data_IF_359413891049
#
_entry.id   IF_359413891049
#
_cell.length_a   1.000
_cell.length_b   1.000
_cell.length_c   1.000
_cell.angle_alpha   90.00
_cell.angle_beta   90.00
_cell.angle_gamma   90.00
#
_symmetry.space_group_name_H-M   'P 1'
#
loop_
_entity.id
_entity.type
_entity.pdbx_description
1 polymer ?
#
# COMPACT_ATOMS: atom_id res chain seq x y z
N UNK A 1 12.67 -9.88 -17.04
CA UNK A 1 13.71 -10.27 -16.05
C UNK A 1 13.54 -8.90 -15.36
N UNK A 2 14.39 -8.42 -16.16
CA UNK A 2 14.69 -6.71 -14.43
C UNK A 2 12.95 -6.28 -13.99
N UNK A 3 12.22 -6.43 -14.76
CA UNK A 3 10.77 -6.09 -14.36
C UNK A 3 9.81 -7.18 -12.91
N UNK A 4 10.43 -8.34 -13.12
CA UNK A 4 10.38 -9.25 -12.35
C UNK A 4 11.47 -8.98 -10.85
N UNK A 5 12.34 -8.34 -10.60
CA UNK A 5 13.27 -8.83 -10.16
C UNK A 5 12.62 -7.18 -9.11
N UNK A 6 12.55 -5.93 -9.86
CA UNK A 6 11.64 -4.83 -9.72
C UNK A 6 10.41 -4.99 -8.78
N UNK A 7 9.19 -6.04 -9.20
CA UNK A 7 8.55 -6.03 -8.72
C UNK A 7 8.43 -7.00 -7.54
N UNK A 8 9.41 -7.67 -6.98
CA UNK A 8 9.78 -8.41 -6.07
C UNK A 8 10.20 -7.97 -5.09
N UNK A 9 11.05 -6.89 -5.04
CA UNK A 9 11.81 -5.66 -4.71
C UNK A 9 10.82 -4.87 -4.13
N UNK A 10 10.24 -4.32 -5.02
CA UNK A 10 9.08 -3.65 -4.72
C UNK A 10 7.91 -4.15 -3.68
N UNK A 11 7.95 -5.44 -4.15
CA UNK A 11 6.81 -5.87 -2.84
C UNK A 11 7.45 -6.29 -1.44
N UNK A 12 9.20 -7.07 -1.29
CA UNK A 12 10.01 -6.91 -0.05
C UNK A 12 9.63 -5.57 0.29
N UNK A 13 10.23 -4.29 -0.03
CA UNK A 13 9.79 -3.06 0.61
C UNK A 13 8.98 -2.77 1.18
N UNK A 14 7.31 -2.95 0.25
CA UNK A 14 6.31 -2.65 0.73
C UNK A 14 6.13 -3.50 2.04
N UNK A 15 6.00 -4.46 2.09
CA UNK A 15 5.97 -5.65 3.14
C UNK A 15 7.01 -5.41 4.51
N UNK A 16 8.07 -4.97 4.42
CA UNK A 16 9.08 -4.39 5.36
C UNK A 16 8.66 -3.43 6.15
N UNK A 17 7.91 -2.02 5.38
CA UNK A 17 7.19 -0.87 5.46
C UNK A 17 6.46 -1.32 6.29
N UNK A 18 5.08 -2.11 5.81
CA UNK A 18 3.94 -2.28 6.40
C UNK A 18 3.95 -2.73 7.86
N UNK A 19 5.21 -3.71 8.13
CA UNK A 19 5.20 -4.57 9.17
C UNK A 19 6.10 -3.97 10.56
N UNK A 20 7.07 -2.46 10.03
CA UNK A 20 7.81 -1.51 10.93
C UNK A 20 6.86 -0.03 11.05
N UNK A 21 5.90 -0.14 10.40
CA UNK A 21 5.41 1.58 10.43
C UNK A 21 4.08 1.43 12.08
N UNK A 22 3.84 0.45 12.04
CA UNK A 22 3.07 0.24 13.55
C UNK A 22 4.21 0.54 14.51
N UNK A 23 5.28 -0.07 14.62
CA UNK A 23 6.09 0.25 15.87
C UNK A 23 6.92 1.58 15.95
N UNK A 24 7.21 2.13 14.36
CA UNK A 24 7.82 3.50 14.38
C UNK A 24 7.23 4.60 13.91
N UNK A 25 6.30 4.38 12.87
CA UNK A 25 5.29 5.76 12.62
C UNK A 25 5.59 5.85 11.22
N UNK A 26 4.19 6.32 10.87
CA UNK A 26 4.27 6.30 9.33
C UNK A 26 5.72 7.53 8.70
N UNK A 27 5.83 6.61 7.58
CA UNK A 27 7.52 7.36 7.06
C UNK A 27 8.60 7.71 7.96
N UNK A 28 8.68 6.23 8.78
CA UNK A 28 10.09 6.59 9.67
C UNK A 28 10.85 5.28 9.08
N UNK A 29 10.36 4.98 8.23
CA UNK A 29 11.34 3.10 7.71
C UNK A 29 11.35 3.47 6.18
N UNK A 30 12.93 3.45 5.94
CA UNK A 30 13.04 3.18 4.66
C UNK A 30 14.21 1.89 4.55
N UNK A 31 13.19 0.76 3.94
CA UNK A 31 14.13 -0.56 3.50
C UNK A 31 14.38 -0.31 2.08
N UNK A 32 15.55 -0.83 1.67
CA UNK A 32 16.06 -1.23 0.23
C UNK A 32 16.41 -2.50 0.38
N UNK A 33 15.46 -3.33 -0.78
CA UNK A 33 15.95 -4.64 -0.56
C UNK A 33 16.52 -4.73 -2.26
N UNK A 34 17.45 -5.75 -2.67
CA UNK A 34 17.94 -6.35 -3.44
C UNK A 34 17.96 -7.73 -3.59
N UNK A 35 17.68 -8.35 -4.82
CA UNK A 35 17.24 -9.73 -5.10
C UNK A 35 17.88 -10.21 -6.14
N UNK A 36 18.91 -11.07 -5.68
CA UNK A 36 19.63 -11.72 -6.90
C UNK A 36 19.08 -13.32 -7.31
N UNK A 37 18.67 -13.22 -8.44
CA UNK A 37 17.44 -14.41 -9.08
C UNK A 37 17.76 -14.98 -10.58
N UNK A 38 17.88 -16.03 -10.31
CA UNK A 38 18.71 -16.97 -11.44
C UNK A 38 17.50 -17.70 -12.47
N UNK A 39 17.53 -16.84 -13.76
CA UNK A 39 16.86 -17.09 -14.87
C UNK A 39 16.91 -18.19 -15.61
N UNK A 40 18.21 -19.11 -15.31
CA UNK A 40 18.59 -20.27 -15.77
C UNK A 40 17.22 -21.43 -15.92
N UNK A 41 16.94 -22.08 -17.21
CA UNK A 41 16.34 -23.26 -17.08
C UNK A 41 16.96 -24.92 -17.19
N UNK A 42 16.71 -25.31 -15.97
CA UNK A 42 17.69 -26.28 -16.51
C UNK A 42 16.68 -27.92 -15.98
N UNK A 43 17.28 -28.82 -16.65
CA UNK A 43 16.38 -29.79 -17.26
C UNK A 43 16.83 -31.34 -16.47
N UNK A 44 16.58 -31.77 -15.73
CA UNK A 44 17.02 -33.10 -15.52
C UNK A 44 16.41 -34.19 -16.04
N UNK A 45 16.88 -35.64 -16.33
CA UNK A 45 16.27 -36.51 -16.71
C UNK A 45 17.21 -37.65 -15.62
N UNK A 46 16.59 -38.11 -14.95
CA UNK A 46 16.84 -39.54 -13.85
C UNK A 46 16.31 -40.52 -14.43
N UNK A 47 17.16 -41.62 -14.81
CA UNK A 47 16.79 -43.03 -14.66
C UNK A 47 17.15 -43.74 -13.65
N UNK A 48 16.11 -44.56 -13.00
CA UNK A 48 16.94 -44.97 -11.37
C UNK A 48 16.32 -46.47 -11.97
N UNK A 49 17.06 -47.31 -11.32
CA UNK A 49 16.81 -48.94 -11.55
C UNK A 49 16.66 -49.19 -9.80
N UNK A 50 15.59 -49.87 -9.41
CA UNK A 50 14.85 -50.46 -8.36
C UNK A 50 15.86 -51.56 -8.37
N UNK A 51 16.82 -51.76 -7.47
CA UNK A 51 17.55 -52.99 -6.82
C UNK A 51 16.87 -54.49 -6.45
N UNK A 52 15.41 -53.87 -6.13
CA UNK A 52 14.59 -55.39 -5.38
C UNK A 52 13.77 -56.56 -6.12
N UNK A 53 13.69 -57.38 -5.60
CA UNK A 53 14.11 -58.66 -6.14
C UNK A 53 13.68 -58.56 -7.73
N UNK A 54 15.08 -59.17 -8.51
CA UNK A 54 14.70 -59.18 -9.68
C UNK A 54 14.31 -59.86 -10.11
N UNK A 55 12.99 -59.25 -11.50
CA UNK A 55 11.83 -60.37 -11.98
C UNK A 55 12.42 -61.03 -12.74
N UNK A 56 12.96 -61.87 -13.12
CA UNK A 56 13.10 -62.84 -14.14
C UNK A 56 11.87 -63.05 -15.06
N UNK A 57 12.43 -62.31 -16.67
CA UNK A 57 11.74 -62.47 -17.82
C UNK A 57 11.83 -63.72 -18.67
N UNK A 58 12.75 -64.23 -18.09
CA UNK A 58 13.49 -65.54 -18.74
C UNK A 58 14.84 -66.43 -18.14
N UNK A 59 14.17 -67.59 -18.53
CA UNK A 59 15.29 -68.54 -18.21
C UNK A 59 15.20 -69.73 -19.02
N UNK A 60 16.66 -69.95 -19.87
CA UNK A 60 17.10 -70.81 -20.22
C UNK A 60 18.25 -71.74 -19.55
N UNK A 61 18.29 -73.18 -18.98
CA UNK A 61 18.90 -73.90 -18.51
C UNK A 61 19.39 -74.96 -19.61
N UNK A 62 20.60 -74.94 -19.84
CA UNK A 62 21.27 -76.44 -20.63
C UNK A 62 22.00 -76.95 -19.63
N UNK A 63 21.41 -78.29 -19.14
CA UNK A 63 22.17 -78.89 -17.93
C UNK A 63 22.64 -80.62 -19.31
N UNK A 64 24.14 -80.82 -19.45
CA UNK A 64 24.39 -81.84 -20.43
C UNK A 64 25.47 -83.10 -19.17
N UNK A 65 24.95 -84.00 -18.54
CA UNK A 65 25.14 -85.13 -18.34
C UNK A 65 26.02 -85.93 -18.71
N UNK A 66 26.87 -86.72 -18.90
CA UNK A 66 27.61 -87.28 -19.30
C UNK A 66 28.50 -88.57 -18.73
N UNK A 67 27.66 -89.60 -18.66
CA UNK A 67 28.27 -90.47 -17.53
C UNK A 67 28.97 -91.75 -18.75
N UNK A 68 30.06 -91.83 -18.48
CA UNK A 68 31.09 -92.72 -19.16
C UNK A 68 31.12 -94.09 -18.78
N UNK A 69 30.41 -94.97 -19.15
CA UNK A 69 30.24 -96.39 -18.60
C UNK A 69 31.74 -96.60 -18.18
N UNK A 70 32.20 -97.06 -17.11
CA UNK A 70 33.53 -97.71 -17.30
C UNK A 70 33.02 -99.33 -17.91
N UNK A 71 34.02 -99.95 -18.38
CA UNK A 71 34.31 -101.41 -18.63
C UNK A 71 33.46 -102.23 -17.51
N UNK A 72 32.55 -102.50 -17.86
CA UNK A 72 32.14 -103.59 -16.98
C UNK A 72 32.44 -105.63 -17.56
N UNK A 73 32.95 -105.64 -16.45
CA UNK A 73 33.82 -107.05 -16.48
C UNK A 73 32.71 -107.91 -17.38
N UNK A 74 33.73 -108.82 -18.16
CA UNK A 74 33.36 -109.89 -18.85
C UNK A 74 31.95 -110.87 -17.88
N UNK A 75 30.81 -110.83 -18.08
CA UNK A 75 29.74 -111.30 -17.18
C UNK A 75 30.35 -113.35 -17.38
N UNK A 76 30.56 -114.12 -16.18
CA UNK A 76 31.10 -115.42 -16.09
C UNK A 76 32.37 -116.28 -15.68
N UNK A 77 33.10 -115.00 -15.73
CA UNK A 77 34.95 -115.34 -15.07
C UNK A 77 34.89 -115.65 -13.50
N UNK A 78 33.93 -115.46 -12.24
CA UNK A 78 33.92 -116.00 -11.69
C UNK A 78 33.55 -117.67 -10.91
N UNK A 79 32.91 -118.00 -12.09
CA UNK A 79 32.44 -119.57 -12.07
C UNK A 79 33.02 -121.16 -12.18
N UNK A 80 34.73 -120.93 -12.50
CA UNK A 80 35.52 -121.57 -13.15
C UNK A 80 37.09 -121.73 -12.41
N UNK A 81 36.88 -120.83 -11.53
CA UNK A 81 38.41 -121.07 -10.29
C UNK A 81 38.00 -121.86 -8.84
N UNK A 82 39.22 -122.83 -8.68
CA UNK A 82 38.86 -123.00 -7.48
C UNK A 82 38.99 -122.21 -6.38
N UNK A 83 38.11 -122.35 -5.30
CA UNK A 83 38.62 -121.68 -3.93
C UNK A 83 39.82 -121.49 -3.55
N UNK A 84 40.83 -119.95 -4.16
CA UNK A 84 41.80 -119.94 -3.06
C UNK A 84 41.24 -118.30 -2.78
N UNK A 85 42.21 -118.06 -1.37
CA UNK A 85 41.83 -116.82 -0.55
C UNK A 85 40.78 -115.79 -0.90
N UNK A 86 40.16 -115.51 0.22
CA UNK A 86 39.17 -114.22 -0.28
C UNK A 86 39.49 -113.04 -0.65
N UNK A 87 39.27 -112.65 -2.28
CA UNK A 87 39.83 -111.46 -3.01
C UNK A 87 38.63 -110.62 -2.22
N UNK A 88 39.36 -109.10 -1.92
CA UNK A 88 38.29 -108.44 -1.46
C UNK A 88 37.54 -107.90 -2.63
N UNK A 89 36.76 -107.49 -2.06
CA UNK A 89 34.81 -106.75 -3.06
C UNK A 89 35.88 -106.14 -3.87
N UNK A 90 35.57 -106.01 -5.04
CA UNK A 90 35.65 -105.21 -6.17
C UNK A 90 35.21 -103.72 -5.70
N UNK A 91 36.29 -102.87 -5.61
CA UNK A 91 35.67 -101.18 -5.08
C UNK A 91 35.07 -100.75 -6.72
N UNK A 92 33.78 -100.63 -6.30
CA UNK A 92 33.38 -100.16 -8.01
C UNK A 92 33.99 -98.84 -7.84
N UNK A 93 34.72 -98.62 -9.07
CA UNK A 93 35.39 -97.20 -9.35
C UNK A 93 34.04 -96.59 -9.89
N UNK A 94 33.63 -95.51 -8.78
CA UNK A 94 32.91 -94.14 -9.34
C UNK A 94 33.06 -94.14 -10.49
N UNK A 95 31.83 -94.40 -11.54
CA UNK A 95 32.08 -93.82 -13.12
C UNK A 95 32.49 -92.42 -13.14
N UNK A 96 33.55 -91.40 -13.71
CA UNK A 96 33.64 -90.54 -13.57
C UNK A 96 32.20 -89.70 -14.67
N UNK A 97 31.53 -88.78 -13.94
CA UNK A 97 30.66 -88.43 -14.50
C UNK A 97 30.95 -86.94 -14.67
N UNK A 98 30.75 -86.69 -16.17
CA UNK A 98 30.81 -84.48 -16.09
C UNK A 98 29.62 -84.31 -16.60
N UNK A 99 29.26 -83.31 -15.36
CA UNK A 99 28.08 -82.42 -15.24
C UNK A 99 28.41 -81.22 -15.87
N UNK A 100 27.62 -81.07 -16.67
CA UNK A 100 27.96 -79.21 -17.53
C UNK A 100 26.73 -78.66 -17.55
N UNK A 101 26.34 -77.62 -17.22
CA UNK A 101 25.21 -76.79 -16.54
C UNK A 101 25.57 -75.53 -17.07
N UNK A 102 25.19 -74.67 -17.89
CA UNK A 102 24.83 -73.51 -18.91
C UNK A 102 23.34 -73.12 -18.29
N UNK A 103 23.11 -71.48 -17.36
CA UNK A 103 21.94 -70.91 -17.21
C UNK A 103 22.00 -69.55 -17.83
N UNK A 104 21.16 -68.70 -18.43
CA UNK A 104 20.93 -67.88 -18.95
C UNK A 104 20.12 -67.24 -18.25
N UNK A 105 19.46 -66.53 -17.74
CA UNK A 105 18.52 -65.46 -16.96
C UNK A 105 18.73 -64.06 -17.52
N UNK A 106 17.38 -63.64 -18.19
CA UNK A 106 17.01 -62.38 -18.02
C UNK A 106 15.67 -61.78 -16.86
N UNK A 107 16.41 -60.54 -16.79
CA UNK A 107 16.04 -60.01 -15.85
C UNK A 107 15.36 -58.94 -16.43
N UNK A 108 13.75 -58.61 -16.01
CA UNK A 108 13.13 -56.99 -16.07
C UNK A 108 13.55 -55.88 -14.90
N UNK A 109 14.50 -55.37 -14.78
CA UNK A 109 14.27 -54.00 -13.98
C UNK A 109 13.18 -53.14 -14.22
N UNK A 110 12.61 -52.72 -13.11
CA UNK A 110 12.21 -51.68 -12.98
C UNK A 110 12.38 -50.19 -12.85
N UNK A 111 12.35 -49.74 -14.23
CA UNK A 111 12.92 -48.16 -14.37
C UNK A 111 11.82 -46.88 -14.00
N UNK A 112 12.37 -46.16 -13.32
CA UNK A 112 11.63 -45.13 -12.72
C UNK A 112 12.27 -44.17 -13.58
N UNK A 113 11.47 -43.30 -14.78
CA UNK A 113 12.07 -41.94 -15.36
C UNK A 113 11.80 -40.75 -14.48
N UNK A 114 12.24 -40.12 -14.05
CA UNK A 114 12.00 -38.85 -13.02
C UNK A 114 12.38 -37.80 -14.07
N UNK A 115 11.84 -37.07 -14.88
CA UNK A 115 12.05 -35.60 -15.38
C UNK A 115 11.39 -34.64 -15.07
N UNK A 116 12.28 -33.57 -14.45
CA UNK A 116 12.61 -32.79 -13.70
C UNK A 116 12.70 -31.44 -14.67
N UNK A 117 11.67 -30.35 -14.19
CA UNK A 117 12.19 -29.09 -15.03
C UNK A 117 12.18 -28.21 -14.09
N UNK A 118 12.69 -27.30 -13.85
CA UNK A 118 12.86 -26.18 -12.83
C UNK A 118 13.08 -24.88 -13.51
N UNK A 119 11.88 -24.44 -13.21
CA UNK A 119 10.94 -22.94 -13.77
C UNK A 119 12.70 -22.09 -13.79
N UNK A 120 12.66 -21.07 -14.20
CA UNK A 120 13.83 -19.91 -14.22
C UNK A 120 12.21 -18.82 -13.04
N UNK A 121 13.20 -17.85 -12.42
CA UNK A 121 13.20 -17.18 -11.51
C UNK A 121 13.43 -17.67 -10.13
N UNK A 122 14.26 -18.97 -9.88
CA UNK A 122 14.50 -19.31 -8.25
C UNK A 122 15.84 -17.92 -7.80
N UNK A 123 15.41 -17.57 -6.38
CA UNK A 123 15.75 -16.02 -5.51
C UNK A 123 17.09 -17.21 -5.43
N UNK A 124 18.50 -16.54 -5.41
CA UNK A 124 19.16 -16.82 -5.25
C UNK A 124 20.18 -16.09 -3.74
N UNK A 125 19.80 -15.17 -4.02
CA UNK A 125 20.11 -14.23 -2.51
C UNK A 125 19.05 -13.00 -2.34
N UNK A 126 18.72 -12.51 -1.29
CA UNK A 126 18.21 -11.66 -0.74
C UNK A 126 18.82 -10.85 -0.06
N UNK A 127 19.23 -9.52 -0.61
CA UNK A 127 20.44 -8.29 0.72
C UNK A 127 19.38 -7.29 0.77
N UNK A 128 19.16 -7.24 2.27
CA UNK A 128 18.03 -5.97 2.77
C UNK A 128 19.14 -5.25 3.91
N UNK A 129 19.14 -3.89 3.71
CA UNK A 129 19.05 -2.90 4.18
C UNK A 129 17.82 -1.68 4.69
N UNK A 130 17.68 -1.75 5.84
CA UNK A 130 17.07 -1.42 6.49
C UNK A 130 17.12 0.12 7.23
N UNK A 131 16.81 1.41 7.28
CA UNK A 131 17.26 2.11 7.78
C UNK A 131 15.71 2.80 8.83
N UNK A 132 15.97 3.17 10.27
CA UNK A 132 14.66 3.25 10.97
C UNK A 132 15.26 4.75 11.60
N UNK A 133 14.11 5.50 11.62
CA UNK A 133 14.43 6.91 12.35
C UNK A 133 14.43 6.70 13.89
N UNK A 134 14.62 8.15 14.59
CA UNK A 134 14.51 7.68 16.17
C UNK A 134 12.60 8.00 15.71
N UNK A 135 12.21 7.50 17.10
CA UNK A 135 10.31 7.38 17.72
C UNK A 135 10.30 8.05 18.49
N UNK A 136 9.42 9.30 18.69
CA UNK A 136 9.14 9.58 19.31
C UNK A 136 8.54 9.07 20.79
N UNK A 137 9.41 9.55 22.13
CA UNK A 137 8.56 8.86 23.11
C UNK A 137 8.38 10.05 24.02
N UNK A 138 7.22 9.47 25.19
CA UNK A 138 7.31 11.38 26.37
C UNK A 138 8.65 11.01 26.77
N UNK A 139 9.25 11.87 26.77
CA UNK A 139 10.10 12.85 27.68
C UNK A 139 10.26 13.58 28.91
N UNK A 140 10.57 13.37 29.45
CA UNK A 140 10.75 13.74 31.11
C UNK A 140 9.46 14.81 31.82
N UNK A 141 9.40 15.81 30.64
CA UNK A 141 8.63 17.13 30.33
C UNK A 141 7.27 16.78 30.04
N UNK A 142 6.72 15.46 29.43
CA UNK A 142 5.45 15.47 28.65
C UNK A 142 5.74 16.05 27.16
N UNK A 143 6.85 16.32 27.06
CA UNK A 143 7.18 17.19 25.46
C UNK A 143 7.63 15.34 24.83
N UNK A 144 7.09 15.26 23.34
CA UNK A 144 7.41 13.95 22.41
C UNK A 144 9.07 14.31 22.13
N UNK A 145 10.21 13.80 22.75
CA UNK A 145 11.04 13.51 21.86
C UNK A 145 11.99 12.44 21.01
N UNK A 146 12.02 12.76 20.23
CA UNK A 146 13.02 11.75 19.02
C UNK A 146 13.71 10.97 19.64
N UNK A 147 13.82 9.88 19.94
CA UNK A 147 14.77 9.03 21.11
C UNK A 147 15.56 7.81 19.71
N UNK A 148 16.67 7.67 19.93
CA UNK A 148 17.08 6.08 19.14
C UNK A 148 16.28 5.03 19.83
N UNK A 149 16.09 3.79 18.89
CA UNK A 149 15.91 2.36 19.16
C UNK A 149 16.53 2.15 20.01
N UNK A 150 16.26 1.21 21.39
CA UNK A 150 17.54 0.41 22.15
C UNK A 150 17.86 -0.50 21.34
N UNK A 151 18.97 -1.15 21.94
CA UNK A 151 19.63 -2.14 21.19
C UNK A 151 18.41 -3.18 21.05
N UNK A 152 17.84 -3.63 21.86
CA UNK A 152 17.28 -4.87 21.95
C UNK A 152 15.82 -4.54 21.16
N UNK A 153 15.27 -3.50 20.79
CA UNK A 153 14.27 -2.95 19.93
C UNK A 153 15.21 -3.04 18.45
N UNK A 154 16.17 -2.70 17.93
CA UNK A 154 17.13 -3.33 17.05
C UNK A 154 16.82 -4.86 16.30
N UNK A 155 16.99 -5.42 17.59
CA UNK A 155 17.15 -7.19 17.39
C UNK A 155 15.90 -7.61 16.85
N UNK A 156 15.25 -6.82 17.33
CA UNK A 156 13.60 -7.25 17.06
C UNK A 156 13.01 -6.61 16.08
N UNK A 157 13.57 -5.89 15.84
CA UNK A 157 13.27 -5.59 14.14
C UNK A 157 14.26 -5.81 13.16
N UNK A 158 15.37 -6.87 13.39
CA UNK A 158 15.95 -7.16 12.50
C UNK A 158 15.53 -8.93 12.51
N UNK A 159 14.94 -9.01 13.42
CA UNK A 159 14.16 -10.69 13.26
C UNK A 159 12.79 -10.53 12.74
N UNK A 160 11.78 -9.32 12.60
CA UNK A 160 11.05 -9.14 12.03
C UNK A 160 10.89 -8.48 10.56
N UNK A 161 12.64 -8.17 10.39
CA UNK A 161 12.47 -8.48 8.80
C UNK A 161 13.14 -9.78 8.36
N UNK A 162 13.94 -10.32 8.86
CA UNK A 162 14.32 -11.89 8.83
C UNK A 162 13.05 -12.08 8.64
N UNK A 163 11.69 -12.76 9.15
CA UNK A 163 10.67 -12.96 8.97
C UNK A 163 10.31 -12.90 7.91
N UNK A 164 10.29 -11.28 7.58
CA UNK A 164 9.08 -10.78 6.79
C UNK A 164 9.54 -11.05 4.86
N UNK A 165 10.85 -11.21 4.65
CA UNK A 165 12.05 -12.01 3.78
C UNK A 165 11.93 -13.12 3.37
N UNK A 166 11.59 -14.18 4.41
CA UNK A 166 11.64 -15.25 4.39
C UNK A 166 13.55 -15.60 4.52
N UNK A 167 14.17 -14.57 5.12
CA UNK A 167 15.94 -15.26 5.35
C UNK A 167 15.95 -16.48 5.46
N UNK A 168 17.03 -16.82 4.72
CA UNK A 168 17.78 -17.90 4.50
C UNK A 168 19.49 -17.99 4.37
N UNK A 169 19.96 -18.66 5.59
CA UNK A 169 21.35 -18.27 5.30
C UNK A 169 21.85 -19.50 4.57
N UNK A 170 21.62 -20.41 4.28
CA UNK A 170 22.16 -21.33 3.41
C UNK A 170 21.84 -20.61 1.90
N UNK A 171 21.22 -19.51 1.54
CA UNK A 171 20.89 -19.00 0.46
C UNK A 171 21.74 -17.85 0.13
N UNK A 172 22.56 -17.74 1.47
CA UNK A 172 23.66 -16.44 1.71
C UNK A 172 22.99 -14.93 1.70
N UNK A 173 21.76 -15.11 2.40
CA UNK A 173 20.98 -13.93 2.69
C UNK A 173 21.84 -12.81 3.65
N UNK A 174 21.68 -11.78 3.54
CA UNK A 174 22.13 -10.69 4.68
C UNK A 174 21.34 -9.71 5.13
N UNK A 175 20.78 -9.22 6.41
CA UNK A 175 19.81 -8.61 6.65
C UNK A 175 20.69 -7.18 7.82
N UNK A 176 20.81 -6.14 7.34
CA UNK A 176 21.19 -4.92 8.13
C UNK A 176 20.27 -3.77 8.32
N UNK A 177 20.48 -3.63 9.86
CA UNK A 177 19.43 -2.91 10.52
C UNK A 177 20.14 -1.31 11.01
N UNK A 178 19.86 -0.39 10.53
CA UNK A 178 20.75 1.16 11.27
C UNK A 178 19.58 1.93 12.04
N UNK A 179 19.76 2.65 13.01
CA UNK A 179 19.24 3.79 13.32
C UNK A 179 20.04 4.81 13.35
N UNK A 180 19.30 6.05 12.29
CA UNK A 180 19.70 6.94 12.45
C UNK A 180 18.46 8.04 11.95
N UNK A 181 18.70 9.51 12.98
CA UNK A 181 17.68 10.34 12.68
C UNK A 181 17.41 10.97 11.35
N UNK A 182 16.24 11.03 10.61
CA UNK A 182 15.98 11.24 9.54
C UNK A 182 15.81 13.33 9.28
N UNK A 183 16.54 13.84 8.16
CA UNK A 183 16.15 14.97 7.56
C UNK A 183 14.49 15.12 7.37
N UNK A 184 13.90 15.51 8.06
CA UNK A 184 12.43 16.21 7.38
C UNK A 184 12.63 17.70 7.08
N UNK A 185 12.55 17.82 5.86
CA UNK A 185 12.36 19.25 5.34
C UNK A 185 10.69 19.82 5.46
N UNK A 186 10.67 19.94 6.66
CA UNK A 186 9.59 20.99 7.42
C UNK A 186 9.61 22.00 6.97
N UNK A 187 8.82 22.47 5.73
CA UNK A 187 8.19 23.88 5.06
C UNK A 187 7.40 24.37 6.26
N UNK A 188 8.08 25.05 6.93
CA UNK A 188 7.30 25.98 7.89
C UNK A 188 6.20 26.13 7.88
N UNK A 189 4.73 25.36 7.53
CA UNK A 189 3.63 26.16 7.45
C UNK A 189 3.60 27.45 8.58
N UNK A 190 3.92 28.38 8.26
CA UNK A 190 3.62 29.58 8.72
C UNK A 190 1.86 29.60 9.03
N UNK A 191 1.51 29.45 10.45
CA UNK A 191 0.15 29.49 10.89
C UNK A 191 -0.50 30.78 10.22
N UNK A 192 -1.85 30.72 9.86
CA UNK A 192 -2.15 31.98 9.36
C UNK A 192 -2.36 33.16 10.32
N UNK A 193 -1.68 34.40 10.31
CA UNK A 193 -1.61 34.98 11.40
C UNK A 193 -2.99 35.71 12.06
N UNK A 194 -3.69 35.46 12.55
CA UNK A 194 -4.24 35.62 13.55
C UNK A 194 -5.18 36.68 12.70
N UNK A 195 -4.80 37.72 12.28
CA UNK A 195 -5.68 38.97 10.99
C UNK A 195 -5.74 38.18 9.99
N UNK A 196 -5.63 37.25 9.44
CA UNK A 196 -5.77 36.28 8.31
C UNK A 196 -6.80 35.23 8.43
N UNK A 197 -7.30 35.18 9.78
CA UNK A 197 -8.57 34.42 9.63
C UNK A 197 -9.84 34.70 10.10
N UNK A 198 -10.36 34.36 8.94
CA UNK A 198 -11.81 34.85 9.10
C UNK A 198 -12.63 35.14 9.36
N UNK A 199 -12.68 34.68 10.72
CA UNK A 199 -13.47 35.06 11.84
C UNK A 199 -12.86 36.43 12.55
N UNK A 200 -11.92 36.52 12.72
CA UNK A 200 -11.01 37.76 13.09
C UNK A 200 -11.41 38.84 12.22
N UNK A 201 -11.61 38.95 10.69
CA UNK A 201 -12.41 40.16 10.23
C UNK A 201 -13.36 39.92 10.09
N UNK A 202 -14.32 39.10 9.94
CA UNK A 202 -15.63 39.63 10.23
C UNK A 202 -16.03 40.38 11.98
N UNK A 203 -15.31 39.70 12.89
CA UNK A 203 -15.47 40.39 13.90
C UNK A 203 -14.77 42.05 14.02
N UNK A 204 -13.81 42.50 13.10
CA UNK A 204 -13.58 43.48 13.29
C UNK A 204 -14.42 44.19 12.71
N UNK A 205 -15.16 43.91 11.05
CA UNK A 205 -16.11 44.43 10.89
C UNK A 205 -17.16 44.94 11.26
N UNK A 206 -17.73 44.22 12.21
CA UNK A 206 -18.57 44.01 13.05
C UNK A 206 -18.38 45.62 14.37
N UNK A 207 -17.77 45.41 14.62
CA UNK A 207 -16.80 45.99 16.05
C UNK A 207 -16.61 47.67 14.48
N UNK A 208 -16.36 47.44 13.93
CA UNK A 208 -16.26 48.98 13.22
C UNK A 208 -17.38 49.45 12.88
N UNK A 209 -18.17 48.67 12.20
CA UNK A 209 -19.89 48.96 12.18
C UNK A 209 -20.12 49.51 13.45
N UNK A 210 -20.34 48.98 14.43
CA UNK A 210 -21.07 49.26 15.92
C UNK A 210 -20.20 50.63 16.83
N UNK A 211 -18.98 50.93 15.90
CA UNK A 211 -18.16 52.05 16.70
C UNK A 211 -18.86 53.28 15.85
N UNK A 212 -18.85 53.26 14.34
CA UNK A 212 -19.78 53.93 13.46
C UNK A 212 -20.83 54.31 13.66
N UNK A 213 -21.85 53.29 14.29
CA UNK A 213 -23.37 53.58 14.89
C UNK A 213 -23.22 54.66 16.08
N UNK A 214 -22.44 54.00 17.27
CA UNK A 214 -22.12 54.84 17.98
C UNK A 214 -21.36 55.67 18.00
N UNK A 215 -21.09 56.22 17.14
CA UNK A 215 -20.36 57.34 16.49
C UNK A 215 -21.34 58.49 16.50
N UNK A 216 -22.68 58.22 15.26
CA UNK A 216 -23.62 58.59 14.89
C UNK A 216 -24.69 58.79 16.60
N UNK A 217 -24.68 57.92 17.17
CA UNK A 217 -25.56 58.70 18.21
C UNK A 217 -24.94 59.05 19.51
N UNK A 218 -23.58 59.39 19.56
CA UNK A 218 -23.43 60.41 20.77
C UNK A 218 -23.06 61.32 19.63
N UNK A 219 -22.32 61.35 18.44
CA UNK A 219 -22.22 62.95 17.92
C UNK A 219 -23.41 63.30 16.81
N UNK A 220 -24.63 63.01 17.09
CA UNK A 220 -25.50 63.47 15.72
C UNK A 220 -27.26 63.47 17.04
N UNK A 221 -27.15 62.19 17.44
CA UNK A 221 -28.38 62.51 17.68
C UNK A 221 -28.39 63.07 19.12
N UNK A 222 -27.63 62.50 19.89
CA UNK A 222 -27.30 63.54 21.65
C UNK A 222 -27.29 64.89 21.30
N UNK A 223 -26.46 65.76 20.21
CA UNK A 223 -26.41 67.31 20.47
C UNK A 223 -27.96 67.45 19.49
N UNK A 224 -29.04 66.65 18.69
CA UNK A 224 -29.72 67.37 18.30
C UNK A 224 -31.35 67.06 19.48
N UNK A 225 -31.20 66.24 19.98
CA UNK A 225 -32.42 66.10 21.87
C UNK A 225 -31.81 67.08 22.08
N UNK A 226 -30.43 67.62 22.95
CA UNK A 226 -30.07 68.65 23.47
C UNK A 226 -30.55 70.49 23.55
N UNK A 227 -30.57 70.54 21.74
CA UNK A 227 -31.99 71.35 21.46
C UNK A 227 -33.07 71.88 21.12
N UNK A 228 -33.64 70.12 21.64
CA UNK A 228 -35.02 70.81 21.97
C UNK A 228 -35.52 70.49 23.44
N UNK A 229 -34.65 69.81 24.10
CA UNK A 229 -34.63 69.98 25.60
C UNK A 229 -34.29 70.87 26.28
N UNK A 230 -33.60 71.73 25.42
CA UNK A 230 -33.25 73.29 26.62
C UNK A 230 -34.23 74.33 26.77
N UNK A 231 -35.04 74.37 27.68
CA UNK A 231 -36.21 75.28 28.14
C UNK A 231 -35.12 76.77 28.85
N UNK A 232 -35.34 77.43 28.03
CA UNK A 232 -34.72 79.06 28.15
C UNK A 232 -34.87 79.59 29.47
N UNK A 233 -33.97 79.79 30.40
CA UNK A 233 -33.74 80.41 31.85
C UNK A 233 -34.56 81.51 31.84
N UNK A 234 -35.45 81.87 32.29
CA UNK A 234 -35.82 83.37 32.38
C UNK A 234 -35.74 83.73 34.18
N UNK A 235 -35.01 84.82 34.14
CA UNK A 235 -34.35 85.38 35.13
C UNK A 235 -35.39 87.01 35.11
N UNK A 236 -36.27 87.44 35.96
CA UNK A 236 -36.36 89.04 36.99
C UNK A 236 -37.62 89.11 36.42
N UNK A 237 -39.05 89.83 37.18
CA UNK A 237 -38.68 90.92 37.68
C UNK A 237 -39.92 92.05 36.81
N UNK A 238 -40.94 92.32 37.40
CA UNK A 238 -42.23 93.31 36.25
C UNK A 238 -41.60 94.18 36.64
N UNK A 239 -41.83 95.43 35.70
CA UNK A 239 -42.87 96.71 35.23
C UNK A 239 -43.06 96.74 34.04
N UNK A 240 -44.26 97.07 33.94
CA UNK A 240 -45.39 98.00 33.12
C UNK A 240 -45.37 97.91 31.86
N UNK A 241 -46.75 98.28 31.07
CA UNK A 241 -47.67 98.18 30.08
C UNK A 241 -47.70 99.26 29.11
N UNK A 242 -47.61 98.89 28.20
CA UNK A 242 -48.94 99.19 27.04
C UNK A 242 -48.82 98.97 25.27
N UNK A 243 -50.16 98.65 24.48
CA UNK A 243 -50.50 98.71 23.53
C UNK A 243 -50.05 97.80 22.26
N UNK A 244 -50.64 96.92 21.90
CA UNK A 244 -51.32 97.17 21.14
C UNK A 244 -50.74 97.12 19.40
N UNK A 245 -51.14 95.72 18.53
CA UNK A 245 -51.95 96.07 17.43
C UNK A 245 -52.18 94.97 16.92
N UNK A 246 -53.74 94.64 15.88
CA UNK A 246 -53.76 93.38 15.94
C UNK A 246 -53.57 93.27 14.05
N UNK A 247 -53.31 92.53 13.86
CA UNK A 247 -53.80 91.87 12.97
C UNK A 247 -54.65 92.11 11.75
N UNK A 248 -54.53 91.57 10.37
CA UNK A 248 -54.89 90.22 9.45
C UNK A 248 -53.96 90.77 8.36
N UNK A 249 -53.60 89.84 7.50
CA UNK A 249 -53.75 89.66 6.01
C UNK A 249 -53.44 88.72 5.63
N UNK A 250 -54.28 87.45 5.21
CA UNK A 250 -55.05 86.63 4.41
C UNK A 250 -54.44 86.30 3.05
N UNK A 251 -55.00 85.32 2.74
CA UNK A 251 -54.65 84.33 1.53
C UNK A 251 -54.03 83.07 2.03
N UNK A 252 -54.47 82.30 1.30
CA UNK A 252 -55.69 81.46 0.15
C UNK A 252 -55.22 80.52 -0.10
N UNK A 253 -55.93 79.46 0.09
CA UNK A 253 -56.56 78.59 -1.26
C UNK A 253 -55.58 77.45 -1.66
N UNK A 254 -56.26 75.96 -1.43
CA UNK A 254 -56.26 74.95 -2.20
C UNK A 254 -55.44 73.54 -2.77
N UNK A 255 -55.07 72.71 -2.07
CA UNK A 255 -54.70 71.10 -2.43
C UNK A 255 -55.25 70.78 -3.94
N UNK A 256 -54.10 70.33 -4.54
CA UNK A 256 -54.49 68.97 -5.20
C UNK A 256 -53.78 67.84 -5.31
N UNK A 257 -54.82 66.89 -5.29
CA UNK A 257 -54.08 65.91 -5.53
C UNK A 257 -53.47 64.98 -6.71
N UNK A 258 -52.89 63.79 -6.59
CA UNK A 258 -52.59 62.85 -7.38
C UNK A 258 -51.80 63.32 -9.08
N UNK A 259 -50.57 62.90 -8.83
CA UNK A 259 -50.06 61.94 -10.07
C UNK A 259 -48.65 61.50 -9.83
N UNK A 260 -49.30 60.24 -10.42
CA UNK A 260 -47.53 59.16 -11.16
C UNK A 260 -46.81 60.31 -12.10
N UNK A 261 -45.34 60.40 -11.28
CA UNK A 261 -45.09 60.66 -12.88
C UNK A 261 -43.77 59.82 -13.04
N UNK A 262 -43.12 59.29 -13.55
CA UNK A 262 -42.13 58.18 -13.76
C UNK A 262 -40.31 59.45 -14.32
N UNK A 263 -39.56 59.29 -13.53
CA UNK A 263 -38.14 60.19 -14.24
C UNK A 263 -37.43 58.24 -13.93
N UNK A 264 -36.86 58.07 -15.78
CA UNK A 264 -36.17 57.47 -16.30
C UNK A 264 -34.80 58.43 -15.82
N UNK A 265 -33.94 58.11 -15.24
CA UNK A 265 -32.57 58.39 -15.17
C UNK A 265 -31.14 57.28 -15.64
N UNK A 266 -30.76 57.69 -16.76
CA UNK A 266 -30.02 56.98 -17.47
C UNK A 266 -28.56 56.52 -16.87
N UNK A 267 -28.45 55.23 -16.90
CA UNK A 267 -27.39 54.75 -16.54
C UNK A 267 -26.66 54.18 -14.99
N UNK A 268 -26.90 53.42 -14.52
CA UNK A 268 -27.02 52.03 -13.76
C UNK A 268 -27.81 51.21 -12.87
N UNK A 269 -27.10 49.67 -13.39
CA UNK A 269 -28.09 48.99 -12.44
C UNK A 269 -28.19 48.95 -11.24
N UNK A 270 -29.49 49.35 -10.70
CA UNK A 270 -30.50 49.20 -9.47
C UNK A 270 -30.10 47.73 -8.74
N UNK A 271 -29.54 47.52 -7.81
CA UNK A 271 -29.74 46.38 -6.55
C UNK A 271 -30.46 45.66 -6.65
N UNK A 272 -30.33 44.30 -7.56
CA UNK A 272 -31.46 43.76 -7.52
C UNK A 272 -30.89 43.06 -6.08
N UNK A 273 -32.23 42.31 -5.42
CA UNK A 273 -32.34 41.69 -4.22
C UNK A 273 -31.55 40.18 -4.30
N UNK A 274 -30.73 39.76 -3.80
CA UNK A 274 -30.48 38.47 -3.79
C UNK A 274 -30.80 36.99 -4.67
N UNK A 275 -32.12 37.52 -4.59
CA UNK A 275 -32.83 36.08 -5.35
C UNK A 275 -32.93 36.15 -6.84
N UNK A 276 -33.66 37.37 -6.88
CA UNK A 276 -33.18 37.87 -8.77
C UNK A 276 -31.60 37.11 -9.62
N UNK A 277 -30.58 37.50 -8.98
CA UNK A 277 -29.48 37.87 -9.32
C UNK A 277 -28.88 36.29 -9.42
N UNK A 278 -30.01 35.46 -9.07
CA UNK A 278 -29.06 34.07 -9.11
C UNK A 278 -30.45 33.65 -10.05
N UNK A 279 -31.36 33.65 -10.61
CA UNK A 279 -32.18 33.26 -11.60
C UNK A 279 -31.83 34.40 -12.55
N UNK A 280 -30.80 35.35 -12.80
CA UNK A 280 -30.37 35.51 -14.07
C UNK A 280 -29.23 34.80 -14.57
N UNK A 281 -28.45 34.35 -13.35
CA UNK A 281 -27.21 33.75 -13.94
C UNK A 281 -27.54 32.35 -14.66
N UNK A 282 -28.83 31.78 -14.03
CA UNK A 282 -29.15 30.48 -14.31
C UNK A 282 -30.08 30.49 -15.93
N UNK A 283 -30.05 31.42 -16.26
CA UNK A 283 -30.58 32.27 -17.53
C UNK A 283 -29.57 32.13 -18.33
N UNK A 284 -28.91 33.23 -18.09
CA UNK A 284 -27.74 33.51 -18.42
C UNK A 284 -26.33 32.41 -18.57
N UNK A 285 -26.37 31.32 -18.21
CA UNK A 285 -25.91 29.62 -18.05
C UNK A 285 -26.84 28.87 -19.48
N UNK A 286 -27.78 28.68 -18.94
CA UNK A 286 -28.48 27.99 -19.75
C UNK A 286 -28.58 28.87 -21.32
N UNK A 287 -27.88 29.89 -21.84
CA UNK A 287 -27.90 30.69 -23.10
C UNK A 287 -26.75 30.46 -23.51
N UNK A 288 -25.56 30.40 -22.89
CA UNK A 288 -24.15 30.16 -22.95
C UNK A 288 -24.15 28.93 -23.71
N UNK A 289 -24.75 27.84 -22.67
CA UNK A 289 -24.66 26.45 -22.98
C UNK A 289 -25.55 25.97 -24.78
N UNK A 290 -26.40 26.66 -24.98
CA UNK A 290 -27.28 26.99 -26.63
C UNK A 290 -25.97 27.61 -27.35
N UNK A 291 -25.58 28.11 -26.92
CA UNK A 291 -24.71 29.44 -27.99
C UNK A 291 -23.05 28.28 -28.28
N UNK A 292 -22.63 28.28 -27.19
CA UNK A 292 -21.01 27.28 -27.13
C UNK A 292 -20.83 26.20 -26.23
N UNK A 293 -21.65 25.01 -26.80
CA UNK A 293 -21.90 23.81 -25.86
C UNK A 293 -20.02 23.53 -26.00
N UNK A 294 -19.50 23.96 -26.94
CA UNK A 294 -17.93 22.96 -27.32
C UNK A 294 -17.06 23.92 -26.28
N UNK A 295 -17.29 25.55 -25.56
CA UNK A 295 -16.09 25.77 -24.56
C UNK A 295 -17.13 25.29 -23.29
N UNK A 296 -17.75 25.29 -23.07
CA UNK A 296 -18.85 24.73 -21.89
C UNK A 296 -17.89 23.00 -21.75
N UNK A 297 -17.95 22.29 -22.38
CA UNK A 297 -17.42 21.09 -22.57
C UNK A 297 -15.80 21.14 -21.90
N UNK A 298 -14.90 21.87 -22.48
CA UNK A 298 -13.72 21.92 -22.16
C UNK A 298 -13.25 22.39 -20.55
N UNK A 299 -14.19 23.59 -19.75
CA UNK A 299 -14.24 23.63 -18.74
C UNK A 299 -14.51 22.49 -17.61
N UNK A 300 -15.37 22.03 -18.09
CA UNK A 300 -15.84 20.33 -17.14
C UNK A 300 -15.08 19.92 -17.40
N UNK A 301 -14.47 19.84 -18.68
CA UNK A 301 -13.24 18.82 -19.28
C UNK A 301 -11.93 18.63 -17.82
N UNK A 302 -11.56 20.18 -18.10
CA UNK A 302 -10.95 20.61 -17.04
C UNK A 302 -10.89 20.22 -15.32
N UNK A 303 -11.96 20.59 -14.46
CA UNK A 303 -12.38 19.49 -13.80
C UNK A 303 -12.26 18.49 -13.69
N UNK A 304 -13.09 17.38 -14.44
CA UNK A 304 -12.79 16.35 -14.42
C UNK A 304 -12.10 16.10 -14.46
N UNK A 305 -10.39 16.34 -15.42
CA UNK A 305 -9.02 15.98 -15.09
C UNK A 305 -8.04 16.57 -13.87
N UNK A 306 -8.87 17.30 -13.14
CA UNK A 306 -7.68 17.80 -11.81
C UNK A 306 -8.66 17.23 -10.88
N UNK A 307 -9.34 15.49 -10.52
CA UNK A 307 -9.54 14.59 -9.85
C UNK A 307 -9.14 13.82 -9.77
#
# INVERSE_FOLDING_TARGET
>A
QFDQVRRLEGSYNQRIRELLEPMTGAGRVNPEVSVDMDFSVTEEARELFNGEPQKVRSEQISENSSATAGPQGIPGATSNTPPGAAAAPPTTAATPTETSKNATRNYELDRTLQHTRQPPGRVNRVSVAVLVDHVPRAGANGKQTDQPLTAAELTRVEALVKQAVGFNAERGDTVSVMNAPFVRESIPVEAPKWWENPQVRDALRLVLGAIVVLALLFGVLRPALRQITSTPKALSGPEDPLSADVQVLDDGTEMPALAADRLHLDGKPALALPVDAYEERLRMAREAVKTDSKRVAQVVKGWVSND
#
